data_IF_370760953815
#
_entry.id   IF_370760953815
#
_cell.length_a   1.000
_cell.length_b   1.000
_cell.length_c   1.000
_cell.angle_alpha   90.00
_cell.angle_beta   90.00
_cell.angle_gamma   90.00
#
_symmetry.space_group_name_H-M   'P 1'
#
loop_
_entity.id
_entity.type
_entity.pdbx_description
1 polymer ?
#
# COMPACT_ATOMS: atom_id res chain seq x y z
N UNK A 1 10.21 28.93 35.83
CA UNK A 1 11.49 28.67 35.37
C UNK A 1 11.71 27.62 35.35
N UNK A 2 11.25 26.28 34.26
CA UNK A 2 11.76 25.12 34.01
C UNK A 2 13.25 25.72 32.65
N UNK A 3 14.50 25.15 33.26
CA UNK A 3 15.55 25.80 31.98
C UNK A 3 15.52 24.47 31.24
N UNK A 4 15.11 24.50 30.29
CA UNK A 4 15.09 23.57 29.28
C UNK A 4 16.46 22.74 29.01
N UNK A 5 17.25 21.56 29.59
CA UNK A 5 18.34 21.10 29.79
C UNK A 5 18.47 20.11 28.57
N UNK A 6 19.69 20.69 27.55
CA UNK A 6 19.89 20.05 26.34
C UNK A 6 21.15 19.13 26.28
N UNK A 7 20.84 17.92 25.94
CA UNK A 7 22.29 17.36 26.28
C UNK A 7 22.59 16.80 24.45
N UNK A 8 23.64 17.82 24.03
CA UNK A 8 24.76 17.25 22.98
C UNK A 8 25.62 15.69 23.05
N UNK A 9 25.62 15.03 21.88
CA UNK A 9 26.44 14.00 21.62
C UNK A 9 26.84 14.01 20.27
N UNK A 10 28.38 13.92 20.73
CA UNK A 10 28.78 13.91 19.45
C UNK A 10 29.64 12.63 19.09
N UNK A 11 29.78 12.09 18.03
CA UNK A 11 30.41 10.85 17.44
C UNK A 11 31.75 11.02 16.19
N UNK A 12 32.69 10.82 16.42
CA UNK A 12 33.89 10.57 15.72
C UNK A 12 34.20 9.15 15.68
N UNK A 13 34.60 8.44 14.01
CA UNK A 13 35.24 7.83 13.61
C UNK A 13 36.06 8.01 12.53
N UNK A 14 37.03 7.00 12.65
CA UNK A 14 38.25 6.94 11.38
C UNK A 14 37.74 5.85 10.25
N UNK A 15 36.94 4.93 10.93
CA UNK A 15 36.66 3.51 9.96
C UNK A 15 35.01 3.38 9.54
N UNK A 16 34.30 3.73 10.33
CA UNK A 16 32.88 3.42 10.02
C UNK A 16 31.99 4.73 10.37
N UNK A 17 30.87 5.05 9.42
CA UNK A 17 30.43 5.89 8.80
C UNK A 17 29.11 5.64 10.63
N UNK A 18 28.70 7.11 11.43
CA UNK A 18 28.46 6.77 12.58
C UNK A 18 26.65 7.24 12.36
N UNK A 19 27.33 8.38 11.26
CA UNK A 19 25.49 9.34 11.21
C UNK A 19 25.27 9.61 9.54
N UNK A 20 24.43 9.55 9.22
CA UNK A 20 23.67 9.77 7.90
C UNK A 20 22.40 10.53 7.79
N UNK A 21 22.38 11.49 7.02
CA UNK A 21 21.23 12.06 6.54
C UNK A 21 20.59 11.46 5.15
N UNK A 22 19.73 10.91 4.83
CA UNK A 22 19.11 10.64 3.35
C UNK A 22 17.63 11.42 3.44
N UNK A 23 17.80 12.24 2.22
CA UNK A 23 17.37 12.94 1.16
C UNK A 23 15.84 12.57 0.47
N UNK A 24 16.01 11.13 0.50
CA UNK A 24 15.14 10.09 0.07
C UNK A 24 14.40 9.36 1.03
N UNK A 25 13.39 8.92 0.79
CA UNK A 25 12.74 8.04 2.07
C UNK A 25 12.83 6.35 1.99
N UNK A 26 13.18 5.67 2.98
CA UNK A 26 13.54 3.94 3.27
C UNK A 26 11.26 3.57 2.45
N UNK A 27 10.35 4.46 2.84
CA UNK A 27 9.20 3.84 2.71
C UNK A 27 8.34 4.91 2.94
N UNK A 28 7.31 4.94 1.71
CA UNK A 28 6.50 5.74 1.46
C UNK A 28 5.01 5.15 2.15
N UNK A 29 4.36 6.01 2.52
CA UNK A 29 2.23 5.99 2.76
C UNK A 29 1.88 5.52 1.53
N UNK A 30 1.32 4.33 1.95
CA UNK A 30 0.45 3.86 0.23
C UNK A 30 -1.14 4.12 0.58
N UNK A 31 -1.49 3.88 2.18
CA UNK A 31 -3.05 4.39 2.76
C UNK A 31 -3.01 4.40 4.44
N UNK A 32 -4.03 4.72 4.36
CA UNK A 32 -4.75 5.22 5.84
C UNK A 32 -5.79 4.86 5.89
N UNK A 33 -6.66 3.95 6.71
CA UNK A 33 -7.85 4.07 7.27
C UNK A 33 -7.82 4.91 8.77
N UNK A 34 -8.97 4.80 9.78
CA UNK A 34 -8.92 5.84 10.52
C UNK A 34 -8.48 5.65 11.57
N UNK A 35 -7.78 4.33 12.12
CA UNK A 35 -6.81 4.36 12.87
C UNK A 35 -5.02 3.34 12.73
N UNK A 36 -5.28 3.24 11.58
CA UNK A 36 -3.95 2.37 10.96
C UNK A 36 -3.31 3.42 9.75
N UNK A 37 -2.30 3.48 9.38
CA UNK A 37 -1.13 3.45 8.35
C UNK A 37 -0.51 2.74 7.46
N UNK A 38 -0.61 2.48 6.73
CA UNK A 38 0.30 1.22 5.49
C UNK A 38 1.54 1.80 5.16
N UNK A 39 2.67 1.70 5.43
CA UNK A 39 3.97 2.21 4.77
C UNK A 39 4.67 1.09 4.30
N UNK A 40 5.16 1.43 2.88
CA UNK A 40 6.05 0.24 2.00
C UNK A 40 6.91 0.81 1.18
N UNK A 41 8.49 0.21 1.15
CA UNK A 41 9.73 0.74 0.35
C UNK A 41 9.24 0.70 -1.45
N UNK A 42 10.00 0.75 -1.92
CA UNK A 42 10.31 0.69 -3.38
C UNK A 42 10.52 -1.10 -3.32
N UNK A 43 10.74 -1.88 -4.46
CA UNK A 43 11.31 -2.80 -4.56
C UNK A 43 13.07 -2.81 -4.42
N UNK A 44 13.24 -4.04 -3.52
CA UNK A 44 14.24 -4.87 -3.13
C UNK A 44 15.17 -5.62 -4.09
N UNK A 45 16.26 -5.71 -4.57
CA UNK A 45 16.63 -6.99 -5.10
C UNK A 45 17.74 -7.58 -4.41
N UNK A 46 17.33 -7.95 -2.98
CA UNK A 46 18.31 -8.13 -1.87
C UNK A 46 17.69 -9.84 -1.30
N UNK A 47 18.71 -10.64 -0.75
CA UNK A 47 18.55 -11.88 -0.67
C UNK A 47 17.67 -11.63 0.69
N UNK A 48 16.65 -12.51 0.78
CA UNK A 48 15.86 -12.80 1.71
C UNK A 48 16.46 -12.98 3.16
N UNK A 49 17.45 -13.49 3.53
CA UNK A 49 18.77 -13.05 4.29
C UNK A 49 18.43 -11.68 5.12
N UNK A 50 19.17 -10.83 4.20
CA UNK A 50 19.73 -9.74 4.26
C UNK A 50 18.27 -8.82 4.79
N UNK A 51 16.83 -9.10 4.56
CA UNK A 51 16.00 -8.44 5.23
C UNK A 51 15.39 -9.19 5.82
N UNK A 52 15.83 -10.19 6.39
CA UNK A 52 15.48 -10.86 7.97
C UNK A 52 16.27 -10.55 9.09
N UNK A 53 17.72 -9.84 8.40
CA UNK A 53 18.24 -9.23 9.15
C UNK A 53 18.02 -7.60 9.36
N UNK A 54 17.53 -7.07 8.28
CA UNK A 54 16.15 -5.36 8.59
C UNK A 54 15.32 -5.69 9.77
N UNK A 55 14.42 -6.30 9.14
CA UNK A 55 13.53 -6.55 10.17
C UNK A 55 13.41 -7.09 11.22
N UNK A 56 14.63 -8.80 11.56
CA UNK A 56 14.14 -9.23 13.06
C UNK A 56 15.50 -8.36 13.58
N UNK A 57 16.53 -7.98 13.28
CA UNK A 57 17.64 -7.31 14.27
C UNK A 57 17.20 -6.37 14.78
N UNK A 58 17.01 -6.68 16.30
CA UNK A 58 17.09 -5.50 17.04
C UNK A 58 17.84 -4.51 17.06
N UNK A 59 16.98 -3.21 16.83
CA UNK A 59 17.49 -2.06 16.44
C UNK A 59 18.05 -1.09 15.18
N UNK A 60 18.14 -2.02 13.93
CA UNK A 60 18.00 -2.26 12.41
C UNK A 60 17.08 -1.29 12.23
N UNK A 61 15.56 -1.02 12.14
CA UNK A 61 14.76 -0.28 11.57
C UNK A 61 14.09 -0.24 12.31
N UNK A 62 13.63 1.46 12.22
CA UNK A 62 12.53 1.76 13.82
C UNK A 62 11.75 2.69 12.70
N UNK A 63 10.73 2.80 13.33
CA UNK A 63 9.63 3.67 12.69
C UNK A 63 9.12 4.51 13.47
N UNK A 64 9.16 6.36 13.59
CA UNK A 64 8.91 7.26 14.68
C UNK A 64 7.70 8.02 14.04
N UNK A 65 6.93 7.77 15.19
CA UNK A 65 5.49 8.47 14.68
C UNK A 65 5.00 9.63 15.89
N UNK A 66 5.19 11.00 15.03
CA UNK A 66 4.97 12.35 15.70
C UNK A 66 3.31 13.17 15.38
N UNK A 67 2.77 13.62 16.19
CA UNK A 67 1.90 14.26 16.02
C UNK A 67 2.48 15.94 15.29
N UNK A 68 1.75 16.81 15.22
CA UNK A 68 2.67 18.07 14.79
C UNK A 68 2.79 19.14 15.44
N UNK A 69 2.26 18.75 17.07
CA UNK A 69 3.25 19.50 18.46
C UNK A 69 4.29 18.84 18.58
N UNK A 70 4.50 17.39 18.55
CA UNK A 70 6.06 16.47 18.77
C UNK A 70 6.62 16.83 17.72
N UNK A 71 6.36 16.46 16.32
CA UNK A 71 7.10 16.71 14.87
C UNK A 71 7.48 18.50 14.71
N UNK A 72 6.97 19.22 15.08
CA UNK A 72 7.37 20.61 15.51
C UNK A 72 8.48 20.80 16.59
N UNK A 73 8.68 20.03 17.51
CA UNK A 73 10.09 19.75 18.37
C UNK A 73 10.92 19.42 17.86
N UNK A 74 11.26 18.72 16.89
CA UNK A 74 12.37 17.73 16.18
C UNK A 74 12.12 17.69 14.53
N UNK A 75 11.68 19.16 14.18
CA UNK A 75 11.67 19.54 12.45
C UNK A 75 13.05 20.41 12.49
N UNK A 76 13.57 21.05 13.78
CA UNK A 76 14.74 21.88 13.34
C UNK A 76 16.14 20.70 13.33
N UNK A 77 15.83 19.80 13.69
CA UNK A 77 16.91 18.48 14.29
C UNK A 77 16.71 17.17 13.30
N UNK A 78 16.18 16.97 12.10
CA UNK A 78 15.65 15.79 11.25
C UNK A 78 17.23 15.58 11.25
N UNK A 79 18.20 16.33 10.74
CA UNK A 79 19.68 16.11 10.61
C UNK A 79 20.45 15.31 11.77
N UNK A 80 20.03 15.15 12.92
CA UNK A 80 20.16 14.41 14.06
C UNK A 80 19.96 13.12 14.84
N UNK A 81 20.23 11.85 14.15
CA UNK A 81 20.00 10.59 14.77
C UNK A 81 19.88 10.48 16.63
N UNK A 82 20.38 11.11 16.94
CA UNK A 82 20.33 11.31 18.51
C UNK A 82 18.79 12.28 18.58
N UNK A 83 18.53 13.01 18.11
CA UNK A 83 17.74 14.11 18.39
C UNK A 83 16.17 13.60 18.40
N UNK A 84 16.31 12.48 16.85
CA UNK A 84 15.05 11.66 16.30
C UNK A 84 14.51 10.59 17.37
N UNK A 85 15.91 9.58 17.28
CA UNK A 85 15.60 8.78 18.13
C UNK A 85 15.01 8.81 19.96
N UNK A 86 15.60 9.84 20.44
CA UNK A 86 14.81 10.24 21.79
C UNK A 86 14.38 11.25 21.63
N UNK A 87 13.31 11.69 20.35
CA UNK A 87 12.52 12.11 20.93
C UNK A 87 10.84 11.62 21.14
N UNK A 88 10.00 12.27 21.82
CA UNK A 88 8.85 10.96 22.40
C UNK A 88 8.11 11.15 20.88
N UNK A 89 7.45 9.85 20.73
CA UNK A 89 6.85 9.43 19.73
C UNK A 89 5.35 9.09 20.03
N UNK A 90 4.47 9.62 19.43
CA UNK A 90 2.73 9.31 19.48
C UNK A 90 2.40 7.72 19.73
N UNK A 91 3.55 6.99 18.99
CA UNK A 91 2.70 5.73 18.87
C UNK A 91 4.06 4.51 19.38
N UNK A 92 3.97 3.47 20.39
CA UNK A 92 5.08 2.56 20.98
C UNK A 92 5.11 1.82 19.51
N UNK A 93 6.53 1.57 20.39
CA UNK A 93 6.72 0.48 19.19
C UNK A 93 6.46 -1.20 18.64
N UNK A 94 5.30 -1.47 20.10
CA UNK A 94 4.26 -2.33 19.89
C UNK A 94 3.67 -2.16 18.80
N UNK A 95 2.98 -1.62 18.69
CA UNK A 95 1.70 -0.79 17.63
C UNK A 95 2.09 -0.52 16.49
N UNK A 96 3.50 -1.31 16.12
CA UNK A 96 4.10 -1.18 14.76
C UNK A 96 4.57 -2.35 13.79
N UNK A 97 3.94 -2.67 13.39
CA UNK A 97 4.22 -4.08 12.24
C UNK A 97 5.30 -3.67 11.27
N UNK A 98 6.90 -4.72 11.56
CA UNK A 98 7.33 -4.79 10.22
C UNK A 98 7.54 -6.22 9.94
N UNK A 99 7.59 -5.92 8.40
CA UNK A 99 7.37 -7.34 7.83
C UNK A 99 8.03 -6.88 6.29
N UNK A 100 8.22 -7.84 5.54
CA UNK A 100 8.37 -8.23 4.10
C UNK A 100 7.51 -9.12 2.91
N UNK A 101 7.43 -8.45 1.82
CA UNK A 101 6.56 -9.59 1.35
C UNK A 101 7.60 -9.74 0.04
N UNK A 102 7.87 -11.38 -0.36
CA UNK A 102 8.13 -11.11 -1.67
C UNK A 102 7.04 -11.24 -3.03
N UNK A 103 7.51 -10.59 -4.11
CA UNK A 103 6.93 -10.40 -5.21
C UNK A 103 7.34 -10.62 -6.40
N UNK A 104 7.36 -11.84 -6.77
CA UNK A 104 7.99 -12.43 -8.01
C UNK A 104 9.46 -12.27 -7.83
N UNK A 105 9.90 -12.41 -7.04
CA UNK A 105 11.61 -12.26 -7.13
C UNK A 105 11.93 -11.06 -6.01
N UNK A 106 11.27 -10.00 -5.96
CA UNK A 106 12.20 -8.85 -5.54
C UNK A 106 11.19 -8.96 -4.08
N UNK A 107 11.81 -7.59 -3.12
CA UNK A 107 11.47 -7.79 -1.82
C UNK A 107 10.53 -6.42 -1.68
N UNK A 108 9.53 -6.43 -0.97
CA UNK A 108 9.09 -4.62 0.04
C UNK A 108 8.72 -5.29 0.64
N UNK A 109 9.62 -4.20 1.42
CA UNK A 109 9.10 -4.09 3.62
C UNK A 109 8.57 -3.19 3.53
N UNK A 110 7.18 -3.72 4.86
CA UNK A 110 6.17 -3.49 5.02
C UNK A 110 5.92 -2.57 5.80
N UNK A 111 5.68 -1.76 6.57
CA UNK A 111 5.46 -1.17 8.17
C UNK A 111 3.44 -1.09 7.97
N UNK A 112 3.18 -1.86 9.39
CA UNK A 112 2.17 -1.06 9.56
C UNK A 112 2.11 -0.64 11.14
N UNK A 113 1.36 0.66 11.12
CA UNK A 113 0.91 0.95 12.03
C UNK A 113 -0.36 1.12 12.75
N UNK A 114 -0.69 0.91 14.26
CA UNK A 114 -2.11 0.84 14.79
C UNK A 114 -2.01 1.99 15.91
N UNK A 115 -3.19 2.09 16.23
CA UNK A 115 -3.77 2.98 17.07
C UNK A 115 -3.64 4.59 17.37
N UNK A 116 -3.50 5.02 15.92
CA UNK A 116 -3.61 6.23 15.69
C UNK A 116 -4.98 6.99 16.02
N UNK A 117 -5.29 8.20 15.85
CA UNK A 117 -6.57 9.10 16.19
C UNK A 117 -7.43 9.11 14.46
N UNK A 118 -8.70 9.20 14.49
CA UNK A 118 -9.02 9.07 13.27
C UNK A 118 -8.98 10.64 12.75
N UNK A 119 -8.97 10.95 11.73
CA UNK A 119 -8.89 12.61 10.81
C UNK A 119 -7.77 13.44 11.46
N UNK A 120 -6.54 12.90 11.94
CA UNK A 120 -5.52 13.18 12.18
C UNK A 120 -4.21 13.58 11.55
N UNK A 121 -3.35 14.58 11.58
CA UNK A 121 -2.54 14.46 10.62
C UNK A 121 -1.36 14.03 11.66
N UNK A 122 -0.30 12.75 10.98
CA UNK A 122 0.86 12.53 11.65
C UNK A 122 2.30 12.66 10.89
N UNK A 123 3.37 12.72 11.25
CA UNK A 123 4.39 12.71 10.69
C UNK A 123 5.60 11.57 11.03
N UNK A 124 5.68 10.55 10.49
CA UNK A 124 6.64 9.69 10.26
C UNK A 124 7.56 9.90 9.87
N UNK A 125 9.28 9.51 10.51
CA UNK A 125 10.40 9.62 10.47
C UNK A 125 11.12 8.28 10.42
N UNK A 126 12.07 7.35 9.40
CA UNK A 126 12.21 6.16 9.19
C UNK A 126 13.72 6.31 10.12
N UNK A 127 14.19 5.69 10.96
CA UNK A 127 15.86 5.53 11.26
C UNK A 127 16.13 4.06 10.66
N UNK A 128 17.33 3.59 10.57
CA UNK A 128 17.87 2.72 10.35
C UNK A 128 19.05 2.57 11.17
N UNK A 129 19.51 1.80 12.32
CA UNK A 129 20.55 2.06 13.29
C UNK A 129 22.06 1.38 12.41
N UNK A 130 22.90 1.72 12.34
CA UNK A 130 24.25 1.27 12.13
C UNK A 130 25.40 0.89 13.34
N UNK A 131 26.02 -0.20 13.28
CA UNK A 131 26.77 -1.09 13.99
C UNK A 131 26.27 -1.33 15.33
N UNK A 132 26.64 -2.08 16.30
CA UNK A 132 26.49 -2.91 17.18
C UNK A 132 25.82 -2.33 18.48
N UNK A 133 26.06 -0.55 19.09
CA UNK A 133 26.25 0.00 19.56
C UNK A 133 25.07 0.68 19.55
N UNK A 134 23.84 0.80 18.71
CA UNK A 134 22.83 1.72 18.74
C UNK A 134 22.72 3.40 18.75
N UNK A 135 24.22 3.74 18.73
CA UNK A 135 24.69 5.01 18.90
C UNK A 135 24.47 5.99 17.92
N UNK A 136 24.36 5.04 16.45
CA UNK A 136 25.03 5.67 15.35
C UNK A 136 23.59 5.10 14.02
N UNK A 137 23.14 5.65 13.42
CA UNK A 137 22.75 5.49 11.59
C UNK A 137 21.86 6.28 10.95
N UNK A 138 21.32 5.75 10.02
CA UNK A 138 20.59 6.83 8.81
C UNK A 138 19.39 7.28 9.33
N UNK A 139 18.97 8.66 9.52
CA UNK A 139 17.86 9.56 9.13
C UNK A 139 17.14 9.52 8.07
N UNK A 140 15.86 9.10 7.72
CA UNK A 140 14.92 9.49 6.60
C UNK A 140 14.34 10.76 6.39
N UNK A 141 14.44 11.41 5.19
CA UNK A 141 13.01 12.10 4.89
C UNK A 141 12.11 12.07 5.89
N UNK A 142 11.26 13.21 6.24
CA UNK A 142 9.57 12.61 7.21
C UNK A 142 8.78 11.96 5.89
N UNK A 143 7.81 11.61 6.58
CA UNK A 143 6.53 11.90 5.37
C UNK A 143 5.29 12.20 6.50
N UNK A 144 4.93 12.57 5.59
CA UNK A 144 3.24 13.40 6.44
C UNK A 144 1.83 12.58 5.87
N UNK A 145 1.22 11.87 6.58
CA UNK A 145 0.09 11.83 5.94
C UNK A 145 -1.06 12.21 7.34
N UNK A 146 -2.15 11.76 6.90
CA UNK A 146 -3.45 11.96 7.49
C UNK A 146 -4.26 10.70 7.79
N UNK A 147 -4.83 10.38 8.57
CA UNK A 147 -6.27 8.88 8.88
C UNK A 147 -7.50 9.32 8.17
N UNK A 148 -7.89 8.61 7.86
CA UNK A 148 -9.64 8.67 7.67
C UNK A 148 -10.38 9.14 8.68
N UNK A 149 -11.58 9.42 8.08
CA UNK A 149 -12.84 9.28 9.23
C UNK A 149 -12.77 7.95 10.23
N UNK A 150 -13.44 7.70 11.20
CA UNK A 150 -13.29 6.63 12.05
C UNK A 150 -14.58 5.71 11.56
N UNK A 151 -14.47 4.36 11.24
CA UNK A 151 -15.48 3.41 11.16
C UNK A 151 -16.26 3.32 9.92
N UNK A 152 -15.50 3.95 8.40
CA UNK A 152 -15.60 3.65 7.24
C UNK A 152 -14.70 2.83 6.55
N UNK A 153 -13.63 3.49 6.34
CA UNK A 153 -13.05 2.19 5.82
C UNK A 153 -11.63 1.60 6.77
N UNK A 154 -11.89 0.29 6.11
CA UNK A 154 -10.66 -0.61 6.83
C UNK A 154 -9.53 -0.92 6.25
N UNK A 155 -7.92 -0.49 6.65
CA UNK A 155 -7.06 -1.36 5.54
C UNK A 155 -7.13 -2.65 5.49
N UNK A 156 -6.84 -2.93 4.68
CA UNK A 156 -6.42 -4.60 4.19
C UNK A 156 -4.99 -4.58 3.56
N UNK A 157 -4.32 -5.22 3.56
CA UNK A 157 -3.16 -6.17 3.25
C UNK A 157 -2.73 -7.59 3.49
N UNK A 158 -1.73 -8.54 2.52
CA UNK A 158 -1.46 -9.42 2.75
C UNK A 158 -2.42 -10.56 2.78
N UNK A 159 -3.35 -10.11 1.81
CA UNK A 159 -3.92 -11.42 0.98
C UNK A 159 -3.40 -12.24 -0.22
N UNK A 160 -4.42 -13.47 0.43
CA UNK A 160 -3.53 -14.59 -0.20
C UNK A 160 -3.77 -14.85 -1.82
N UNK A 161 -5.03 -14.22 -2.03
CA UNK A 161 -4.94 -14.46 -3.42
C UNK A 161 -4.91 -13.11 -3.90
N UNK A 162 -5.57 -12.26 -3.73
CA UNK A 162 -5.00 -10.79 -4.32
C UNK A 162 -3.84 -10.25 -3.31
N UNK A 163 -2.70 -10.63 -3.65
CA UNK A 163 -1.01 -10.24 -3.14
C UNK A 163 -1.30 -8.92 -3.48
N UNK A 164 -1.24 -8.26 -4.28
CA UNK A 164 -0.61 -6.73 -4.53
C UNK A 164 -2.15 -5.79 -3.91
N UNK A 165 -2.91 -6.17 -2.96
CA UNK A 165 -3.89 -5.41 -2.53
C UNK A 165 -3.18 -5.03 -1.22
N UNK A 166 -3.34 -3.58 -0.88
CA UNK A 166 -2.28 -2.81 0.02
C UNK A 166 -3.37 -1.65 -0.19
N UNK A 167 -4.60 -1.56 0.44
CA UNK A 167 -5.37 -0.13 0.45
C UNK A 167 -6.55 -0.28 1.30
N UNK A 168 -7.15 0.27 1.42
CA UNK A 168 -8.60 1.04 3.05
C UNK A 168 -9.41 0.88 1.24
N UNK A 169 -10.37 -0.46 2.65
CA UNK A 169 -12.03 -1.10 1.91
C UNK A 169 -13.48 -1.26 2.76
N UNK A 170 -14.42 -0.82 1.77
CA UNK A 170 -15.25 -0.32 2.93
C UNK A 170 -15.72 -1.60 3.99
N UNK A 171 -15.59 -0.97 4.99
CA UNK A 171 -16.09 -1.81 6.41
C UNK A 171 -17.28 -2.52 6.58
N UNK A 172 -17.14 -3.80 6.59
CA UNK A 172 -18.31 -4.50 6.90
C UNK A 172 -19.29 -4.48 8.14
N UNK A 173 -20.93 -4.38 8.01
CA UNK A 173 -21.69 -4.46 9.20
C UNK A 173 -21.28 -6.27 9.72
N UNK A 174 -20.81 -7.31 9.15
CA UNK A 174 -21.23 -8.35 9.12
C UNK A 174 -19.92 -8.98 10.06
N UNK A 175 -19.15 -8.40 10.17
CA UNK A 175 -17.67 -8.36 11.21
C UNK A 175 -17.27 -7.26 11.66
N UNK A 176 -16.69 -7.49 12.89
CA UNK A 176 -15.22 -6.31 13.18
C UNK A 176 -14.52 -6.59 12.78
N UNK A 177 -14.37 -7.77 12.69
CA UNK A 177 -12.57 -8.02 12.33
C UNK A 177 -11.58 -8.38 11.48
N UNK A 178 -11.12 -7.44 11.09
CA UNK A 178 -10.46 -7.29 9.64
C UNK A 178 -9.48 -8.44 9.24
N UNK A 179 -9.34 -9.39 9.85
CA UNK A 179 -9.17 -10.89 9.54
C UNK A 179 -10.08 -11.19 8.51
N UNK A 180 -11.31 -10.98 9.01
CA UNK A 180 -12.43 -11.98 8.27
C UNK A 180 -12.94 -10.93 7.14
N UNK A 181 -12.78 -9.63 6.74
CA UNK A 181 -12.95 -9.06 5.90
C UNK A 181 -12.31 -9.20 5.02
N UNK A 182 -10.83 -8.89 5.00
CA UNK A 182 -9.57 -9.58 4.18
C UNK A 182 -9.77 -11.06 3.57
N UNK A 183 -10.74 -12.35 4.29
CA UNK A 183 -11.13 -13.29 3.55
C UNK A 183 -12.10 -13.14 2.74
N UNK A 184 -13.18 -12.44 2.92
CA UNK A 184 -14.38 -12.39 2.46
C UNK A 184 -13.98 -11.94 0.89
N UNK A 185 -13.35 -10.69 0.79
CA UNK A 185 -13.26 -10.02 -0.39
C UNK A 185 -12.23 -10.60 -1.24
N UNK A 186 -11.21 -11.33 -0.96
CA UNK A 186 -9.78 -12.44 -1.36
C UNK A 186 -11.03 -13.49 -1.73
N UNK A 187 -11.77 -14.38 -1.09
CA UNK A 187 -12.37 -15.65 -1.15
C UNK A 187 -13.25 -15.03 -2.35
N UNK A 188 -13.71 -14.16 -2.68
CA UNK A 188 -15.17 -13.82 -3.82
C UNK A 188 -14.41 -13.69 -5.01
N UNK A 189 -12.83 -12.66 -5.04
CA UNK A 189 -12.37 -12.51 -5.94
C UNK A 189 -11.02 -13.95 -6.36
N UNK A 190 -10.96 -14.70 -5.58
CA UNK A 190 -10.64 -16.04 -6.19
C UNK A 190 -11.45 -16.93 -6.99
N UNK A 191 -13.09 -16.95 -6.23
CA UNK A 191 -13.97 -17.46 -7.01
C UNK A 191 -14.35 -17.25 -8.54
N UNK A 192 -14.16 -15.59 -8.28
CA UNK A 192 -14.29 -15.49 -9.94
C UNK A 192 -13.37 -15.37 -10.92
N UNK A 193 -12.48 -15.60 -10.22
CA UNK A 193 -11.10 -16.41 -10.51
C UNK A 193 -10.86 -17.40 -11.66
N UNK A 194 -11.40 -18.44 -10.42
CA UNK A 194 -11.56 -19.85 -11.11
C UNK A 194 -12.14 -20.17 -12.51
N UNK A 195 -12.97 -19.34 -12.91
CA UNK A 195 -13.68 -19.44 -14.46
C UNK A 195 -12.44 -19.32 -15.62
N UNK A 196 -11.82 -18.01 -15.00
CA UNK A 196 -10.57 -17.39 -16.10
C UNK A 196 -9.66 -18.39 -15.83
N UNK A 197 -9.07 -19.04 -14.70
CA UNK A 197 -8.26 -19.98 -15.29
C UNK A 197 -8.82 -21.21 -16.09
N UNK A 198 -9.77 -21.80 -15.66
CA UNK A 198 -10.53 -22.88 -16.68
C UNK A 198 -10.45 -22.61 -18.68
N UNK A 199 -10.14 -20.96 -18.68
CA UNK A 199 -10.35 -20.84 -19.57
C UNK A 199 -9.03 -20.49 -20.81
N UNK A 200 -7.90 -20.25 -19.50
CA UNK A 200 -6.54 -19.98 -19.72
C UNK A 200 -5.48 -21.18 -19.94
N UNK A 201 -6.40 -22.74 -19.40
CA UNK A 201 -6.05 -24.03 -19.87
C UNK A 201 -6.43 -24.55 -21.25
N UNK A 202 -7.00 -23.52 -22.19
CA UNK A 202 -7.28 -23.66 -23.28
C UNK A 202 -6.22 -23.33 -23.97
N UNK A 203 -5.52 -22.27 -23.74
CA UNK A 203 -4.47 -21.67 -24.26
C UNK A 203 -3.35 -22.36 -24.50
N UNK A 204 -2.80 -22.64 -25.62
CA UNK A 204 -1.43 -23.25 -25.72
C UNK A 204 0.01 -22.71 -25.23
N UNK A 205 0.15 -22.73 -24.04
CA UNK A 205 1.51 -21.64 -23.30
C UNK A 205 2.83 -22.37 -23.61
N UNK A 206 2.53 -24.33 -23.56
CA UNK A 206 4.06 -24.35 -23.99
C UNK A 206 4.60 -24.97 -25.00
N UNK A 207 4.28 -23.87 -26.13
CA UNK A 207 4.68 -24.28 -27.77
C UNK A 207 6.15 -23.90 -28.05
N UNK A 208 6.18 -23.91 -29.27
CA UNK A 208 7.45 -23.11 -30.12
C UNK A 208 7.37 -21.63 -29.63
N UNK A 209 8.14 -20.86 -29.86
CA UNK A 209 7.82 -19.46 -29.48
C UNK A 209 7.15 -18.73 -31.08
N UNK A 210 7.32 -19.80 -32.26
CA UNK A 210 6.63 -19.08 -33.03
C UNK A 210 4.74 -19.37 -33.34
N UNK A 211 4.63 -20.57 -32.19
CA UNK A 211 3.31 -20.85 -32.05
C UNK A 211 2.70 -20.35 -31.21
N UNK A 212 3.30 -19.84 -30.10
CA UNK A 212 2.67 -18.68 -29.05
C UNK A 212 2.18 -17.29 -29.71
N UNK A 213 0.75 -17.19 -28.89
CA UNK A 213 -0.18 -16.33 -28.79
C UNK A 213 0.52 -15.02 -29.36
N UNK A 214 1.81 -14.63 -28.26
CA UNK A 214 2.60 -13.38 -28.42
C UNK A 214 4.00 -14.16 -28.01
N UNK A 215 4.71 -13.07 -28.77
CA UNK A 215 6.61 -13.69 -28.86
C UNK A 215 7.10 -12.57 -27.50
N UNK A 216 6.08 -11.72 -26.90
CA UNK A 216 6.64 -11.09 -25.94
C UNK A 216 6.09 -11.42 -24.44
N UNK A 217 4.72 -11.51 -24.31
CA UNK A 217 4.16 -11.94 -22.78
C UNK A 217 3.80 -13.00 -22.98
N UNK A 218 4.11 -13.39 -21.70
CA UNK A 218 3.61 -15.13 -21.46
C UNK A 218 2.29 -15.23 -21.07
N UNK A 219 2.16 -16.32 -20.64
CA UNK A 219 0.93 -17.31 -20.12
C UNK A 219 0.71 -16.10 -18.46
N UNK A 220 1.71 -15.93 -17.89
CA UNK A 220 1.76 -15.92 -16.71
C UNK A 220 1.77 -14.12 -16.19
N UNK A 221 1.91 -13.93 -17.47
CA UNK A 221 1.72 -12.08 -17.67
C UNK A 221 0.15 -11.89 -17.80
N UNK A 222 -0.34 -12.60 -18.75
CA UNK A 222 -1.66 -12.47 -18.97
C UNK A 222 -2.50 -12.93 -17.84
N UNK A 223 -2.01 -13.52 -16.81
CA UNK A 223 -2.99 -14.51 -15.53
C UNK A 223 -2.68 -13.19 -14.91
N UNK A 224 -1.53 -12.52 -14.37
CA UNK A 224 -0.90 -11.68 -13.36
C UNK A 224 -1.90 -9.95 -14.11
N UNK A 225 -1.95 -9.91 -15.02
CA UNK A 225 -2.76 -9.10 -15.70
C UNK A 225 -4.08 -8.95 -15.26
N UNK A 226 -4.61 -10.68 -15.48
CA UNK A 226 -5.95 -10.82 -15.49
C UNK A 226 -6.32 -10.40 -13.59
N UNK A 227 -5.60 -11.19 -12.88
CA UNK A 227 -6.17 -11.02 -11.46
C UNK A 227 -5.42 -9.79 -11.08
N UNK A 228 -4.49 -9.17 -11.03
CA UNK A 228 -4.41 -7.80 -10.69
C UNK A 228 -5.47 -6.88 -10.98
N UNK A 229 -6.12 -6.70 -12.55
CA UNK A 229 -7.33 -6.38 -12.53
C UNK A 229 -8.55 -6.69 -12.18
N UNK A 230 -9.14 -8.13 -11.92
CA UNK A 230 -10.22 -8.57 -11.21
C UNK A 230 -9.94 -8.40 -9.42
N UNK A 231 -9.19 -8.05 -9.10
CA UNK A 231 -8.97 -7.42 -7.41
C UNK A 231 -9.36 -6.07 -7.47
N UNK A 232 -8.91 -5.79 -8.70
CA UNK A 232 -9.01 -3.85 -8.50
C UNK A 232 -10.60 -3.86 -8.53
N UNK A 233 -11.38 -4.56 -9.34
CA UNK A 233 -12.89 -4.68 -9.41
C UNK A 233 -13.44 -4.86 -8.36
N UNK A 234 -13.28 -6.14 -8.36
CA UNK A 234 -14.05 -6.65 -6.85
C UNK A 234 -13.96 -6.49 -5.96
N UNK A 235 -12.56 -5.48 -5.21
CA UNK A 235 -12.07 -5.16 -4.03
C UNK A 235 -11.77 -3.65 -4.08
N UNK A 236 -13.47 -2.61 -3.75
CA UNK A 236 -12.94 -0.88 -3.90
C UNK A 236 -12.22 -0.38 -2.72
N UNK A 237 -11.53 0.30 -3.70
CA UNK A 237 -10.47 1.39 -2.49
C UNK A 237 -11.51 2.55 -2.01
N UNK A 238 -11.30 2.23 -0.62
CA UNK A 238 -12.45 3.24 -0.22
C UNK A 238 -11.35 4.32 0.40
N UNK A 239 -12.39 5.91 0.51
CA UNK A 239 -11.81 6.82 1.15
C UNK A 239 -13.30 7.55 1.81
N UNK A 240 -12.99 8.20 2.60
CA UNK A 240 -13.31 8.86 3.22
C UNK A 240 -13.36 11.06 2.45
N UNK A 241 -12.43 11.28 1.98
CA UNK A 241 -12.44 12.15 1.10
C UNK A 241 -13.11 12.14 0.17
N UNK A 242 -13.78 13.58 -0.46
CA UNK A 242 -14.82 13.81 -1.33
C UNK A 242 -13.59 14.17 -2.47
N UNK A 243 -13.88 13.63 -4.01
CA UNK A 243 -13.06 14.09 -4.99
C UNK A 243 -13.83 14.10 -6.19
N UNK A 244 -13.75 15.15 -7.42
CA UNK A 244 -14.39 14.98 -8.68
C UNK A 244 -14.36 13.30 -9.38
N UNK A 245 -13.35 12.98 -9.13
CA UNK A 245 -12.33 11.59 -9.20
C UNK A 245 -13.43 9.96 -9.02
N UNK A 246 -13.84 10.76 -7.73
CA UNK A 246 -14.52 9.42 -7.02
C UNK A 246 -15.60 9.32 -6.96
N UNK A 247 -15.95 8.04 -6.76
CA UNK A 247 -17.89 7.87 -6.77
C UNK A 247 -18.49 7.79 -5.06
N UNK A 248 -19.47 9.24 -4.85
CA UNK A 248 -19.73 8.72 -3.73
C UNK A 248 -21.02 7.55 -3.59
N UNK A 249 -20.91 6.42 -2.77
CA UNK A 249 -21.78 5.74 -2.50
C UNK A 249 -22.32 5.69 -1.20
N UNK A 250 -23.88 5.56 -1.00
CA UNK A 250 -24.35 5.12 0.36
C UNK A 250 -24.46 4.13 1.00
N UNK A 251 -24.81 4.09 2.24
CA UNK A 251 -24.60 3.17 3.34
C UNK A 251 -25.63 2.03 2.73
N UNK A 252 -25.26 1.08 2.58
CA UNK A 252 -25.70 -0.47 1.91
C UNK A 252 -25.12 -0.38 0.49
N UNK A 253 -24.99 0.84 -0.44
CA UNK A 253 -24.46 0.66 -1.32
C UNK A 253 -22.96 -0.18 -1.69
N UNK A 254 -22.73 -0.95 -3.05
CA UNK A 254 -21.45 -1.28 -3.55
C UNK A 254 -21.50 -1.27 -4.70
N UNK A 255 -19.93 -1.45 -5.97
CA UNK A 255 -19.99 -1.45 -6.82
C UNK A 255 -21.57 -2.17 -7.34
N UNK A 256 -21.43 -3.83 -7.21
CA UNK A 256 -22.12 -4.42 -7.11
C UNK A 256 -23.12 -5.13 -6.59
N UNK A 257 -24.29 -5.80 -6.80
CA UNK A 257 -25.49 -6.31 -6.18
C UNK A 257 -24.24 -7.69 -5.18
N UNK A 258 -23.99 -8.36 -5.78
CA UNK A 258 -23.11 -9.55 -5.29
C UNK A 258 -22.26 -8.66 -3.84
N UNK A 259 -21.94 -7.50 -4.38
CA UNK A 259 -20.65 -7.38 -3.14
C UNK A 259 -21.51 -6.39 -2.22
N UNK A 260 -22.53 -5.63 -2.76
CA UNK A 260 -23.68 -5.23 -1.77
C UNK A 260 -23.69 -6.24 -0.35
N UNK A 261 -24.59 -7.53 -0.97
CA UNK A 261 -24.91 -8.42 -0.22
C UNK A 261 -24.06 -9.09 1.04
N UNK A 262 -22.67 -9.30 0.68
CA UNK A 262 -21.57 -10.08 0.72
C UNK A 262 -20.67 -8.68 2.00
N UNK A 263 -20.92 -7.54 1.76
CA UNK A 263 -19.99 -6.93 2.63
C UNK A 263 -20.60 -6.11 3.39
N UNK A 264 -21.78 -5.47 2.57
CA UNK A 264 -22.99 -4.33 3.87
C UNK A 264 -22.79 -3.63 4.50
N UNK A 265 -21.38 -2.28 3.76
CA UNK A 265 -20.98 -1.05 4.37
C UNK A 265 -22.30 -0.16 5.30
N UNK A 266 -21.84 -0.22 6.18
CA UNK A 266 -23.00 0.83 7.20
C UNK A 266 -22.68 2.27 6.79
N UNK A 267 -21.67 3.12 6.85
CA UNK A 267 -21.38 4.20 6.45
C UNK A 267 -21.26 4.26 5.09
N UNK A 268 -21.71 5.97 4.05
CA UNK A 268 -21.46 5.99 3.09
C UNK A 268 -20.22 6.58 2.97
N UNK A 269 -19.39 6.31 1.39
CA UNK A 269 -17.77 6.48 1.26
C UNK A 269 -17.88 6.75 -0.12
N UNK A 270 -16.50 7.26 -0.40
CA UNK A 270 -16.23 7.29 -1.80
C UNK A 270 -15.36 5.98 -2.14
N UNK A 271 -16.19 5.85 -3.45
CA UNK A 271 -14.91 4.71 -3.95
C UNK A 271 -13.84 5.28 -4.89
N UNK A 272 -12.58 4.76 -5.17
CA UNK A 272 -11.46 5.10 -6.06
C UNK A 272 -11.62 4.14 -6.75
N UNK A 273 -11.86 4.62 -8.07
CA UNK A 273 -12.41 3.75 -9.50
C UNK A 273 -11.26 2.78 -9.47
N UNK A 274 -11.29 2.05 -10.11
CA UNK A 274 -10.19 1.46 -11.14
C UNK A 274 -9.20 1.87 -12.00
N UNK A 275 -7.87 1.84 -12.05
CA UNK A 275 -7.58 2.93 -13.24
C UNK A 275 -7.51 2.32 -14.81
N UNK A 276 -8.00 2.89 -16.07
CA UNK A 276 -7.91 2.16 -16.90
C UNK A 276 -7.05 1.47 -17.39
N UNK A 277 -6.15 1.87 -16.86
CA UNK A 277 -4.99 1.45 -17.37
C UNK A 277 -4.88 -0.38 -16.93
N UNK A 278 -4.86 -0.56 -15.56
CA UNK A 278 -5.65 -2.06 -15.42
C UNK A 278 -6.53 -2.85 -16.61
N UNK A 279 -7.30 -2.49 -17.18
CA UNK A 279 -8.18 -2.94 -18.02
C UNK A 279 -7.57 -2.78 -19.57
N UNK A 280 -6.92 -1.82 -20.10
CA UNK A 280 -5.76 -1.99 -21.29
C UNK A 280 -4.24 -2.98 -20.63
N UNK A 281 -3.73 -3.38 -19.74
CA UNK A 281 -2.98 -4.36 -19.08
C UNK A 281 -3.47 -5.54 -19.67
N UNK A 282 -4.68 -5.83 -19.49
CA UNK A 282 -5.38 -7.31 -19.67
C UNK A 282 -5.20 -7.82 -21.47
N UNK A 283 -5.85 -6.50 -22.02
CA UNK A 283 -5.91 -6.07 -23.64
C UNK A 283 -4.52 -6.69 -24.61
N UNK A 284 -3.48 -6.01 -23.54
CA UNK A 284 -1.88 -6.43 -24.14
C UNK A 284 -1.68 -7.45 -23.77
N UNK A 285 -1.81 -8.00 -22.65
CA UNK A 285 -1.33 -9.48 -21.66
C UNK A 285 -1.59 -10.49 -22.63
N UNK A 286 -3.24 -10.40 -22.31
CA UNK A 286 -3.97 -11.66 -22.87
C UNK A 286 -3.86 -12.21 -24.33
N UNK A 287 -4.05 -13.50 -24.66
CA UNK A 287 -4.54 -13.62 -26.37
C UNK A 287 -5.84 -13.20 -26.70
N UNK A 288 -5.63 -12.61 -28.01
CA UNK A 288 -6.91 -11.66 -28.37
C UNK A 288 -8.18 -12.39 -28.61
N UNK A 289 -7.98 -14.01 -28.79
CA UNK A 289 -9.59 -14.82 -28.51
C UNK A 289 -10.23 -14.68 -27.70
N UNK A 290 -9.88 -13.79 -26.73
CA UNK A 290 -10.66 -14.13 -25.14
C UNK A 290 -11.49 -12.48 -25.55
N UNK A 291 -10.96 -11.94 -26.06
CA UNK A 291 -12.10 -10.52 -26.57
C UNK A 291 -12.15 -9.62 -25.53
N UNK A 292 -10.97 -9.34 -24.51
CA UNK A 292 -11.45 -8.73 -23.85
C UNK A 292 -11.15 -6.74 -24.65
N UNK A 293 -12.67 -5.66 -23.98
CA UNK A 293 -12.73 -4.49 -24.25
C UNK A 293 -12.77 -3.73 -24.02
N UNK A 294 -11.77 -2.44 -23.18
CA UNK A 294 -11.80 -1.38 -22.41
C UNK A 294 -12.52 -0.33 -23.02
N UNK A 295 -14.02 0.12 -22.08
CA UNK A 295 -13.88 2.04 -22.46
C UNK A 295 -13.10 2.77 -23.09
N UNK A 296 -13.89 3.27 -24.28
CA UNK A 296 -13.01 3.97 -24.61
C UNK A 296 -13.24 5.59 -24.54
N UNK A 297 -12.83 6.56 -24.62
CA UNK A 297 -12.32 7.67 -24.06
C UNK A 297 -13.65 8.60 -24.68
N UNK A 298 -14.14 9.36 -23.32
CA UNK A 298 -15.70 10.42 -23.45
C UNK A 298 -16.91 9.68 -23.43
N UNK A 299 -16.87 8.69 -22.84
CA UNK A 299 -18.76 8.03 -22.32
C UNK A 299 -18.63 8.26 -20.51
N UNK A 300 -19.71 8.66 -20.08
CA UNK A 300 -19.98 8.65 -18.61
C UNK A 300 -19.89 7.13 -18.74
N UNK A 301 -20.04 5.93 -19.07
CA UNK A 301 -19.73 4.99 -18.61
C UNK A 301 -18.96 4.74 -18.07
N UNK A 302 -17.60 5.48 -18.93
CA UNK A 302 -16.15 5.14 -18.10
C UNK A 302 -16.02 5.63 -17.03
N UNK A 303 -16.67 7.03 -16.53
CA UNK A 303 -16.57 7.10 -15.23
C UNK A 303 -17.45 6.68 -14.21
N UNK A 304 -18.32 5.96 -14.49
CA UNK A 304 -18.82 4.96 -13.65
C UNK A 304 -18.25 3.62 -12.95
N UNK A 305 -17.10 3.73 -13.76
CA UNK A 305 -16.78 2.24 -13.53
C UNK A 305 -15.01 2.26 -13.65
N UNK A 306 -14.49 2.86 -14.44
CA UNK A 306 -12.64 3.32 -14.59
C UNK A 306 -12.52 4.75 -13.83
N UNK A 307 -11.28 5.26 -13.48
CA UNK A 307 -10.68 6.28 -13.94
C UNK A 307 -9.29 6.41 -14.49
N UNK A 308 -8.95 7.94 -14.88
CA UNK A 308 -7.43 8.23 -15.22
C UNK A 308 -7.10 8.34 -14.07
N UNK A 309 -5.55 7.76 -14.03
CA UNK A 309 -4.53 8.58 -13.55
C UNK A 309 -4.03 10.02 -13.74
N UNK A 310 -3.87 10.34 -12.58
CA UNK A 310 -3.81 12.36 -13.18
C UNK A 310 -2.40 12.37 -12.07
N UNK A 311 -1.11 12.55 -12.36
CA UNK A 311 -0.02 13.13 -11.57
C UNK A 311 0.28 14.72 -11.20
N UNK A 312 -0.67 15.10 -11.69
CA UNK A 312 -0.74 16.64 -11.41
C UNK A 312 -1.02 16.55 -10.05
N UNK A 313 -2.11 15.89 -9.45
CA UNK A 313 -2.56 15.61 -8.54
C UNK A 313 -1.74 15.15 -7.14
N UNK A 314 -2.53 15.46 -5.97
CA UNK A 314 -1.77 14.94 -4.53
C UNK A 314 -2.01 13.55 -4.37
N UNK A 315 -2.76 12.68 -4.70
CA UNK A 315 -3.35 11.73 -4.38
C UNK A 315 -3.67 11.25 -5.43
N UNK A 316 -3.81 9.67 -5.38
CA UNK A 316 -4.32 9.16 -6.45
C UNK A 316 -5.72 8.81 -7.28
N UNK A 317 -6.14 9.14 -8.19
CA UNK A 317 -7.15 9.88 -8.96
C UNK A 317 -8.00 8.24 -9.56
N UNK A 318 -7.37 7.26 -8.94
CA UNK A 318 -7.79 6.01 -9.70
C UNK A 318 -7.19 4.72 -8.66
N UNK A 319 -7.15 3.94 -8.84
CA UNK A 319 -6.96 2.44 -7.66
C UNK A 319 -6.35 1.89 -9.06
N UNK A 320 -5.05 1.49 -8.48
CA UNK A 320 -4.25 0.60 -9.55
C UNK A 320 -3.50 -0.75 -8.03
N UNK A 321 -3.55 -2.29 -8.63
CA UNK A 321 -3.45 -3.32 -7.67
C UNK A 321 -2.27 -3.54 -8.73
N UNK A 322 -0.90 -3.68 -8.06
CA UNK A 322 0.49 -4.59 -8.86
C UNK A 322 1.34 -3.11 -9.35
N UNK A 323 1.64 -3.65 -10.16
CA UNK A 323 3.18 -2.89 -10.87
C UNK A 323 2.18 -2.50 -12.94
N UNK A 324 0.74 -2.81 -12.56
CA UNK A 324 0.41 -1.93 -13.74
C UNK A 324 0.65 -0.52 -14.30
N UNK A 325 1.75 -0.96 -15.39
CA UNK A 325 3.12 0.03 -15.83
C UNK A 325 2.23 1.65 -16.23
N UNK A 326 1.94 3.00 -15.24
CA UNK A 326 1.20 4.17 -15.75
C UNK A 326 2.30 4.72 -16.75
#
# INVERSE_FOLDING_TARGET
DQTDQAKFTFGFSSSELIYQWDNGTLADVVDTDGSSAFLQSSRYNVSADSLYRIVNETGSLKLHVFDEDGFGKVAGLLKSWAAVTAAQTVISDDLIQVGYRNLSGSYRLQLYVEGLDPSTTYYSILTFGLGNSGASGTVYSPRKFTTQEGGVCEFIYDLEFCSNVAYSVPRSNLTDNNRDLKLLYDAYAAAIYANFSLLMQQVSCDVSLDSRYSPIVTCEDCEEAYKNWLCSVTIPRCTTNSSSYFIRREAGEMRTEELQNLIQPQRSYYEVLPCIDMCNEIVRTCPASFGFQCPQNNDTILMMSYNYYNSDTSYDTCNIVGDAVL
#
